data_IF_345881668856
#
_entry.id   IF_345881668856
#
_cell.length_a   1.000
_cell.length_b   1.000
_cell.length_c   1.000
_cell.angle_alpha   90.00
_cell.angle_beta   90.00
_cell.angle_gamma   90.00
#
_symmetry.space_group_name_H-M   'P 1'
#
loop_
_entity.id
_entity.type
_entity.pdbx_description
1 polymer ?
#
# COMPACT_ATOMS: atom_id res chain seq x y z
N UNK A 1 26.76 -2.01 7.66
CA UNK A 1 28.35 -1.77 7.20
C UNK A 1 28.15 -0.68 6.55
N UNK A 2 29.07 0.19 6.52
CA UNK A 2 29.06 1.61 5.90
C UNK A 2 29.75 1.17 3.96
N UNK A 3 29.09 1.67 3.21
CA UNK A 3 30.03 1.52 1.83
C UNK A 3 30.39 3.11 2.01
N UNK A 4 31.87 2.64 1.60
CA UNK A 4 32.35 4.66 1.69
C UNK A 4 32.20 5.33 2.57
N UNK A 5 32.12 4.46 3.74
CA UNK A 5 31.84 5.50 5.28
C UNK A 5 30.66 6.75 5.08
N UNK A 6 29.43 5.88 3.97
CA UNK A 6 28.08 6.42 4.15
C UNK A 6 27.58 4.90 3.90
N UNK A 7 25.80 5.33 4.55
CA UNK A 7 25.00 4.35 4.47
C UNK A 7 23.70 4.51 3.49
N UNK A 8 23.74 3.48 2.40
CA UNK A 8 22.71 3.83 1.63
C UNK A 8 22.08 3.53 1.51
N UNK A 9 20.58 4.01 1.79
CA UNK A 9 18.72 3.18 2.15
C UNK A 9 17.96 4.21 1.14
N UNK A 10 16.94 3.36 0.86
CA UNK A 10 15.68 3.95 0.35
C UNK A 10 14.56 3.21 0.99
N UNK A 11 13.80 3.81 0.92
CA UNK A 11 12.19 3.06 1.05
C UNK A 11 11.35 3.85 -0.56
N UNK A 12 10.77 2.39 -0.77
CA UNK A 12 9.92 1.99 -2.23
C UNK A 12 8.06 1.62 -1.52
N UNK A 13 7.60 2.44 -2.33
CA UNK A 13 6.37 1.59 -2.01
C UNK A 13 5.46 1.00 -3.44
N UNK A 14 5.89 -0.30 -3.59
CA UNK A 14 5.39 -1.44 -4.46
C UNK A 14 4.03 -0.96 -5.02
N UNK A 15 4.34 -0.37 -5.59
CA UNK A 15 2.81 -0.26 -7.11
C UNK A 15 2.12 -1.34 -7.16
N UNK A 16 0.97 -1.96 -7.03
CA UNK A 16 0.12 -3.24 -7.62
C UNK A 16 0.39 -3.40 -9.01
N UNK A 17 0.64 -4.19 -9.49
CA UNK A 17 0.49 -4.49 -10.84
C UNK A 17 -0.66 -4.40 -11.36
N UNK A 18 -2.28 -5.21 -10.92
CA UNK A 18 -3.14 -4.81 -10.95
C UNK A 18 -3.65 -4.41 -9.57
N UNK A 19 -5.32 -3.71 -9.66
CA UNK A 19 -5.76 -3.19 -8.41
C UNK A 19 -7.34 -4.71 -8.65
N UNK A 20 -7.40 -5.29 -7.80
CA UNK A 20 -8.38 -6.28 -7.82
C UNK A 20 -9.46 -5.14 -7.81
N UNK A 21 -10.03 -4.78 -8.97
CA UNK A 21 -11.50 -3.63 -8.61
C UNK A 21 -12.48 -4.49 -8.01
N UNK A 22 -13.21 -5.51 -7.81
CA UNK A 22 -14.32 -6.46 -7.71
C UNK A 22 -13.70 -6.25 -6.14
N UNK A 23 -12.95 -7.04 -5.65
CA UNK A 23 -13.02 -6.91 -4.13
C UNK A 23 -12.48 -5.46 -3.92
N UNK A 24 -12.12 -4.45 -4.14
CA UNK A 24 -11.81 -3.24 -3.91
C UNK A 24 -13.33 -2.55 -3.95
N UNK A 25 -13.91 -2.61 -5.12
CA UNK A 25 -15.06 -1.81 -5.09
C UNK A 25 -16.29 -2.63 -3.95
N UNK A 26 -16.02 -3.95 -3.33
CA UNK A 26 -17.11 -4.22 -2.26
C UNK A 26 -16.59 -4.00 -1.04
N UNK A 27 -15.18 -4.22 -1.09
CA UNK A 27 -14.71 -3.65 0.50
C UNK A 27 -14.90 -2.09 0.94
N UNK A 28 -15.00 -0.90 -0.41
CA UNK A 28 -14.76 0.83 0.47
C UNK A 28 -16.81 0.50 0.02
N UNK A 29 -17.69 -0.32 -0.39
CA UNK A 29 -18.88 -0.95 -0.28
C UNK A 29 -19.85 -0.52 0.93
N UNK A 30 -18.61 -1.52 1.54
CA UNK A 30 -18.72 -2.58 3.14
C UNK A 30 -18.61 -1.22 3.90
N UNK A 31 -17.46 -0.74 4.07
CA UNK A 31 -17.00 0.69 4.67
C UNK A 31 -18.00 1.62 4.50
N UNK A 32 -18.53 2.58 3.42
CA UNK A 32 -19.86 3.14 3.25
C UNK A 32 -20.83 3.18 3.52
N UNK A 33 -21.34 1.48 3.95
CA UNK A 33 -22.58 0.86 4.56
C UNK A 33 -22.44 1.13 5.89
N UNK A 34 -21.59 1.00 6.57
CA UNK A 34 -20.95 1.50 8.23
C UNK A 34 -21.11 2.70 8.21
N UNK A 35 -21.30 3.85 7.70
CA UNK A 35 -22.06 5.06 7.61
C UNK A 35 -23.15 5.92 6.95
N UNK A 36 -23.61 5.30 5.95
CA UNK A 36 -24.62 5.77 5.08
C UNK A 36 -25.41 4.29 5.01
N UNK A 37 -26.74 4.83 5.06
CA UNK A 37 -27.80 3.51 4.44
C UNK A 37 -27.63 3.88 2.60
N UNK A 38 -28.18 2.65 2.32
CA UNK A 38 -28.04 2.31 0.51
C UNK A 38 -28.97 3.27 0.00
N UNK A 39 -29.91 4.09 0.76
CA UNK A 39 -30.62 5.26 -0.35
C UNK A 39 -30.06 6.26 -0.45
N UNK A 40 -29.10 6.92 1.03
CA UNK A 40 -28.40 8.08 0.71
C UNK A 40 -27.00 8.00 -0.25
N UNK A 41 -26.80 6.62 -0.19
CA UNK A 41 -25.47 6.38 -1.00
C UNK A 41 -26.16 6.53 -2.68
N UNK A 42 -27.74 6.29 -3.10
CA UNK A 42 -27.97 6.29 -4.36
C UNK A 42 -28.11 7.61 -4.54
N UNK A 43 -28.29 8.27 -3.45
CA UNK A 43 -28.36 10.22 -4.74
C UNK A 43 -27.34 10.63 -2.77
N UNK A 44 -26.53 11.39 -2.81
CA UNK A 44 -25.57 11.17 -2.16
C UNK A 44 -26.28 13.24 -2.35
N UNK A 45 -25.68 14.14 -1.23
CA UNK A 45 -25.49 15.24 -1.46
C UNK A 45 -24.04 15.94 -1.50
N UNK A 46 -23.91 17.11 -2.17
CA UNK A 46 -22.41 17.61 -2.48
C UNK A 46 -21.18 17.25 -0.82
N UNK A 47 -21.70 17.28 0.18
CA UNK A 47 -20.97 17.51 1.19
C UNK A 47 -21.05 15.25 1.80
N UNK A 48 -21.22 14.85 1.41
CA UNK A 48 -21.65 13.23 1.49
C UNK A 48 -20.58 12.73 0.11
N UNK A 49 -20.15 13.43 -0.70
CA UNK A 49 -19.42 13.10 -2.08
C UNK A 49 -18.67 13.52 -1.37
N UNK A 50 -18.11 14.49 -1.14
CA UNK A 50 -16.59 14.96 -0.42
C UNK A 50 -16.62 13.23 0.18
N UNK A 51 -17.01 13.45 1.57
CA UNK A 51 -16.53 12.37 2.72
C UNK A 51 -16.76 11.39 1.96
N UNK A 52 -17.59 10.75 0.83
CA UNK A 52 -17.26 9.27 0.18
C UNK A 52 -15.77 9.17 -0.38
N UNK A 53 -15.31 10.69 -1.26
CA UNK A 53 -14.14 10.59 -2.02
C UNK A 53 -12.84 10.49 -0.54
N UNK A 54 -13.05 11.17 0.19
CA UNK A 54 -12.10 10.91 1.39
C UNK A 54 -12.13 9.74 1.66
N UNK A 55 -13.00 9.23 2.42
CA UNK A 55 -12.93 7.94 2.91
C UNK A 55 -12.63 6.72 2.14
N UNK A 56 -13.06 6.83 0.64
CA UNK A 56 -12.00 5.95 -0.24
C UNK A 56 -10.91 6.23 -0.75
N UNK A 57 -10.27 7.50 -0.92
CA UNK A 57 -8.69 7.69 -0.81
C UNK A 57 -7.99 7.29 0.52
N UNK A 58 -8.76 7.16 2.04
CA UNK A 58 -8.25 6.83 3.32
C UNK A 58 -7.98 5.65 2.99
N UNK A 59 -9.01 4.71 2.44
CA UNK A 59 -8.70 3.29 2.27
C UNK A 59 -7.75 2.61 1.23
N UNK A 60 -7.71 3.59 -0.09
CA UNK A 60 -6.81 3.15 -0.78
C UNK A 60 -5.00 3.46 -0.29
N UNK A 61 -5.03 4.64 0.21
CA UNK A 61 -3.76 5.22 1.18
C UNK A 61 -3.39 4.10 1.91
N UNK A 62 -4.26 3.52 2.80
CA UNK A 62 -3.96 2.72 3.92
C UNK A 62 -3.42 1.20 3.20
N UNK A 63 -3.99 0.86 2.29
CA UNK A 63 -3.95 -0.64 1.44
C UNK A 63 -2.89 -0.37 0.32
N UNK A 64 -2.06 0.55 -0.03
CA UNK A 64 -1.14 0.73 -1.10
C UNK A 64 0.00 1.14 -0.28
N UNK A 65 0.38 1.99 1.18
CA UNK A 65 1.25 2.22 2.10
C UNK A 65 1.80 0.83 2.59
N UNK A 66 0.86 -0.34 3.09
CA UNK A 66 1.57 -1.07 3.25
C UNK A 66 2.04 -1.98 2.53
N UNK A 67 2.52 -1.60 1.79
CA UNK A 67 3.28 -2.58 0.46
C UNK A 67 4.72 -1.24 0.25
N UNK A 68 5.12 -1.28 1.90
CA UNK A 68 6.40 -0.49 1.68
C UNK A 68 7.64 -1.67 1.93
N UNK A 69 8.45 -1.24 0.83
CA UNK A 69 9.85 -1.95 0.49
C UNK A 69 10.99 -1.24 1.59
N UNK A 70 11.93 -1.28 2.46
CA UNK A 70 12.87 -1.01 2.65
C UNK A 70 14.00 -1.53 1.92
N UNK A 71 14.79 -1.13 1.65
CA UNK A 71 16.07 -1.39 1.44
C UNK A 71 17.56 -0.61 1.45
N UNK A 72 19.12 -1.63 1.87
CA UNK A 72 19.75 -1.35 2.28
C UNK A 72 21.03 -1.79 0.96
N UNK A 73 22.06 -0.78 0.90
CA UNK A 73 23.62 -1.56 0.30
C UNK A 73 24.49 -2.02 1.61
N UNK A 74 24.84 -3.16 1.08
CA UNK A 74 25.94 -3.61 2.46
C UNK A 74 27.08 -3.85 2.19
N UNK A 75 28.06 -3.94 2.55
CA UNK A 75 29.27 -4.30 1.61
C UNK A 75 30.00 -5.21 3.07
N UNK A 76 30.03 -6.50 2.71
CA UNK A 76 31.19 -7.14 3.30
C UNK A 76 32.60 -8.19 2.70
N UNK A 77 33.34 -7.81 3.04
CA UNK A 77 34.48 -8.61 2.24
C UNK A 77 35.09 -8.52 1.15
N UNK A 78 34.65 -7.36 0.46
CA UNK A 78 35.26 -6.99 -0.74
C UNK A 78 33.25 -6.82 -1.58
N UNK A 79 32.66 -8.02 -0.79
CA UNK A 79 31.05 -7.92 -1.76
C UNK A 79 30.47 -7.57 -1.42
N UNK A 80 29.37 -6.47 -2.53
CA UNK A 80 28.09 -5.96 -2.01
C UNK A 80 26.87 -6.27 -2.38
N UNK A 81 26.16 -6.26 -1.59
CA UNK A 81 24.93 -7.10 -1.51
C UNK A 81 23.84 -6.18 -1.36
N UNK A 82 22.40 -6.02 -1.53
CA UNK A 82 21.09 -5.04 -1.06
C UNK A 82 20.30 -6.40 -0.45
N UNK A 83 20.21 -5.66 0.66
CA UNK A 83 19.53 -6.01 1.69
C UNK A 83 18.03 -5.57 1.76
N UNK A 84 17.44 -6.56 1.40
CA UNK A 84 15.66 -6.31 1.86
C UNK A 84 14.93 -6.28 2.57
N UNK A 85 14.20 -5.06 3.45
CA UNK A 85 13.38 -5.61 4.54
C UNK A 85 11.85 -5.49 4.23
N UNK A 86 10.86 -6.29 4.31
CA UNK A 86 9.53 -6.65 4.11
C UNK A 86 8.71 -5.80 5.65
N UNK A 87 8.22 -5.08 6.27
CA UNK A 87 7.62 -4.66 7.40
C UNK A 87 6.50 -5.43 7.37
N UNK A 88 5.36 -5.84 6.91
CA UNK A 88 4.18 -6.19 6.81
C UNK A 88 3.63 -7.33 6.33
N UNK A 89 4.63 -8.37 5.88
CA UNK A 89 4.28 -9.59 5.00
C UNK A 89 3.29 -9.88 3.87
N UNK A 90 2.80 -8.31 3.40
CA UNK A 90 2.08 -8.06 2.32
C UNK A 90 2.98 -7.94 1.08
N UNK A 91 4.13 -8.01 1.13
CA UNK A 91 5.06 -8.44 0.10
C UNK A 91 6.02 -9.43 -0.04
N UNK A 92 5.43 -10.54 1.20
CA UNK A 92 6.00 -11.56 1.16
C UNK A 92 5.65 -12.40 -0.44
N UNK A 93 6.82 -12.76 -1.07
CA UNK A 93 6.53 -13.93 -2.31
C UNK A 93 6.15 -14.90 -1.90
N UNK A 94 4.62 -15.40 -1.91
CA UNK A 94 3.46 -16.78 -2.15
C UNK A 94 4.05 -17.61 -2.94
N UNK A 95 5.29 -17.65 -4.45
CA UNK A 95 5.46 -18.09 -5.12
C UNK A 95 4.71 -18.14 -6.45
N UNK A 96 4.34 -17.24 -6.22
CA UNK A 96 2.99 -17.34 -7.82
C UNK A 96 3.41 -16.18 -8.41
N UNK A 97 4.53 -15.44 -8.36
CA UNK A 97 4.67 -14.17 -9.58
C UNK A 97 6.55 -14.36 -9.58
N UNK A 98 6.87 -15.90 -9.99
CA UNK A 98 7.53 -16.43 -10.45
C UNK A 98 7.88 -17.25 -11.38
#
# INVERSE_FOLDING_TARGET
>A
MNVNNKRYQAVFYQKPTTIDSITTKKEIRTLLLSKYSEEQLANPTEEMQSDILELSLEYMTEKLSKKTVWFMIDEKYGKYRIIIFYENLYNSATGEDL
#
